data_IF_854274971371
#
_entry.id   IF_854274971371
#
_cell.length_a   1.000
_cell.length_b   1.000
_cell.length_c   1.000
_cell.angle_alpha   90.00
_cell.angle_beta   90.00
_cell.angle_gamma   90.00
#
_symmetry.space_group_name_H-M   'P 1'
#
loop_
_entity.id
_entity.type
_entity.pdbx_description
1 polymer ?
#
# COMPACT_ATOMS: atom_id res chain seq x y z
N UNK A 1 -6.97 18.58 10.16
CA UNK A 1 -6.20 19.04 11.54
C UNK A 1 -4.84 19.11 11.31
N UNK A 2 -4.51 20.24 12.56
CA UNK A 2 -2.91 20.43 12.42
C UNK A 2 -2.35 20.10 13.67
N UNK A 3 -1.31 19.28 13.52
CA UNK A 3 -0.69 19.24 15.58
C UNK A 3 0.46 20.46 15.63
N UNK A 4 0.66 20.50 16.37
CA UNK A 4 1.81 21.20 16.85
C UNK A 4 3.31 20.77 16.39
N UNK A 5 4.17 21.55 15.64
CA UNK A 5 5.16 21.10 15.06
C UNK A 5 5.84 20.56 15.94
N UNK A 6 5.84 21.07 17.22
CA UNK A 6 6.77 20.06 18.54
C UNK A 6 6.29 18.39 18.12
N UNK A 7 4.93 18.73 18.00
CA UNK A 7 4.52 16.90 18.38
C UNK A 7 5.04 16.50 17.24
N UNK A 8 4.89 16.75 15.92
CA UNK A 8 5.21 16.30 14.60
C UNK A 8 6.50 15.87 14.92
N UNK A 9 7.63 16.86 15.58
CA UNK A 9 9.12 16.51 15.46
C UNK A 9 8.85 15.38 16.51
N UNK A 10 8.34 14.98 17.60
CA UNK A 10 8.67 14.27 18.44
C UNK A 10 8.59 12.56 17.84
N UNK A 11 7.41 12.54 17.16
CA UNK A 11 7.07 11.52 16.43
C UNK A 11 7.55 11.28 15.43
N UNK A 12 8.31 12.27 14.76
CA UNK A 12 9.46 12.25 13.38
C UNK A 12 10.73 11.31 14.21
N UNK A 13 11.28 11.50 15.65
CA UNK A 13 12.08 11.36 15.83
C UNK A 13 12.09 9.25 16.40
N UNK A 14 11.34 9.50 16.51
CA UNK A 14 10.54 8.07 16.62
C UNK A 14 10.49 6.88 15.60
N UNK A 15 9.88 7.74 14.11
CA UNK A 15 9.50 7.00 12.90
C UNK A 15 11.32 6.72 12.48
N UNK A 16 12.06 7.99 12.55
CA UNK A 16 13.66 7.98 12.41
C UNK A 16 14.50 6.71 13.35
N UNK A 17 13.94 6.83 14.37
CA UNK A 17 14.88 5.31 15.54
C UNK A 17 15.86 6.74 15.88
N UNK A 18 16.12 7.94 16.11
CA UNK A 18 17.06 9.18 16.66
C UNK A 18 17.04 8.64 18.41
N UNK A 19 18.04 7.99 18.82
CA UNK A 19 18.29 7.76 19.96
C UNK A 19 19.35 6.95 20.61
N UNK A 20 19.90 6.80 21.86
CA UNK A 20 21.19 5.72 21.89
C UNK A 20 20.84 4.63 22.02
N UNK A 21 21.52 3.78 21.45
CA UNK A 21 21.21 2.13 20.84
C UNK A 21 20.26 1.57 21.83
N UNK A 22 21.23 1.43 23.20
CA UNK A 22 21.07 0.75 24.48
C UNK A 22 19.72 1.13 25.22
N UNK A 23 19.12 2.33 24.82
CA UNK A 23 17.81 2.45 25.44
C UNK A 23 16.50 3.04 24.33
N UNK A 24 17.00 2.35 23.08
CA UNK A 24 16.27 3.02 22.07
C UNK A 24 15.09 1.59 21.79
N UNK A 25 13.66 2.47 21.56
CA UNK A 25 12.64 1.52 21.79
C UNK A 25 11.94 1.51 19.96
N UNK A 26 12.64 1.97 19.62
CA UNK A 26 12.72 2.32 18.20
C UNK A 26 13.58 1.99 16.97
N UNK A 27 13.57 1.30 16.25
CA UNK A 27 14.31 0.93 15.27
C UNK A 27 14.93 2.22 14.24
N UNK A 28 16.50 2.95 14.47
CA UNK A 28 16.85 3.42 13.46
C UNK A 28 16.53 3.37 12.13
N UNK A 29 16.12 4.32 11.17
CA UNK A 29 16.09 4.09 9.86
C UNK A 29 16.39 5.18 8.96
N UNK A 30 17.32 4.50 8.31
CA UNK A 30 18.25 5.46 7.08
C UNK A 30 17.30 5.63 6.20
N UNK A 31 17.61 6.74 5.38
CA UNK A 31 16.78 7.62 4.17
C UNK A 31 16.17 6.12 3.16
N UNK A 32 16.71 4.83 3.24
CA UNK A 32 16.32 4.03 2.33
C UNK A 32 15.37 3.09 3.07
N UNK A 33 15.23 3.16 4.26
CA UNK A 33 14.29 2.40 5.48
C UNK A 33 13.10 3.54 5.46
N UNK A 34 13.31 4.57 5.75
CA UNK A 34 12.43 5.56 5.87
C UNK A 34 11.21 5.74 4.22
N UNK A 35 12.00 5.51 3.17
CA UNK A 35 11.40 5.27 1.94
C UNK A 35 10.55 3.96 1.79
N UNK A 36 11.02 2.81 2.39
CA UNK A 36 10.61 1.46 2.68
C UNK A 36 9.44 1.93 3.77
N UNK A 37 9.58 2.46 4.90
CA UNK A 37 8.62 2.45 6.27
C UNK A 37 7.16 3.29 5.43
N UNK A 38 7.42 4.75 4.65
CA UNK A 38 6.15 5.15 3.79
C UNK A 38 5.79 4.29 3.05
N UNK A 39 6.06 3.44 1.68
CA UNK A 39 5.86 2.45 1.14
C UNK A 39 4.51 1.12 1.88
N UNK A 40 5.31 0.40 3.15
CA UNK A 40 4.39 -0.26 3.59
C UNK A 40 3.44 0.39 4.14
N UNK A 41 2.81 1.65 4.24
CA UNK A 41 1.78 2.50 4.88
C UNK A 41 1.12 2.92 3.58
N UNK A 42 1.08 2.63 2.57
CA UNK A 42 0.84 2.91 1.05
C UNK A 42 0.60 4.26 0.88
N UNK A 43 1.78 4.58 0.74
CA UNK A 43 1.94 5.96 -0.04
C UNK A 43 3.10 5.77 -0.50
N UNK A 44 3.36 6.95 -1.79
CA UNK A 44 4.78 6.99 -2.55
C UNK A 44 5.53 8.15 -2.22
N UNK A 45 5.56 8.28 -0.92
CA UNK A 45 6.62 9.01 -0.34
C UNK A 45 7.93 8.34 -0.22
N UNK A 46 8.82 8.96 -1.23
CA UNK A 46 10.25 8.66 -1.11
C UNK A 46 10.99 9.89 -0.61
N UNK A 47 12.22 9.53 0.07
CA UNK A 47 13.16 9.98 0.86
C UNK A 47 13.76 10.66 -0.04
N UNK A 48 14.11 12.00 -0.16
CA UNK A 48 14.82 13.33 -1.41
C UNK A 48 16.16 13.45 -1.29
N UNK A 49 16.67 12.48 -0.30
CA UNK A 49 17.90 13.34 -0.03
C UNK A 49 18.08 14.23 0.64
N UNK A 50 17.49 14.76 1.35
CA UNK A 50 17.49 15.87 2.15
C UNK A 50 17.63 15.08 3.99
N UNK A 51 17.55 16.11 4.87
CA UNK A 51 17.56 15.54 6.37
C UNK A 51 16.69 14.94 6.99
N UNK A 52 16.71 13.86 7.29
CA UNK A 52 16.12 13.12 7.40
C UNK A 52 14.69 13.14 8.16
N UNK A 53 15.39 13.92 9.21
CA UNK A 53 13.94 14.12 10.75
C UNK A 53 13.23 15.02 9.88
N UNK A 54 14.07 16.08 9.16
CA UNK A 54 13.41 17.33 8.57
C UNK A 54 12.10 16.59 7.33
N UNK A 55 12.85 15.79 6.75
CA UNK A 55 11.84 15.04 5.60
C UNK A 55 10.71 14.42 6.11
N UNK A 56 10.91 13.64 7.11
CA UNK A 56 10.15 12.68 7.94
C UNK A 56 8.74 13.76 8.33
N UNK A 57 9.10 14.78 9.19
CA UNK A 57 7.85 16.11 9.57
C UNK A 57 7.62 16.56 8.31
N UNK A 58 7.87 16.54 7.46
CA UNK A 58 6.77 17.76 6.37
C UNK A 58 6.14 16.45 5.61
N UNK A 59 6.78 15.67 5.57
CA UNK A 59 5.44 14.37 5.07
C UNK A 59 4.59 14.24 6.36
N UNK A 60 4.90 14.10 7.78
CA UNK A 60 3.64 13.70 8.14
C UNK A 60 2.99 14.82 8.17
N UNK A 61 3.46 16.37 7.70
CA UNK A 61 2.63 17.22 7.87
C UNK A 61 1.41 17.02 6.96
N UNK A 62 1.82 16.50 5.73
CA UNK A 62 1.32 16.64 4.20
C UNK A 62 -0.04 15.64 4.80
N UNK A 63 0.51 14.59 5.26
CA UNK A 63 -0.42 13.51 5.69
C UNK A 63 -1.59 13.90 6.87
N UNK A 64 -1.12 14.79 7.33
CA UNK A 64 -1.93 15.55 8.92
C UNK A 64 -2.84 16.28 8.08
N UNK A 65 -2.76 16.40 6.83
CA UNK A 65 -3.43 18.14 6.16
C UNK A 65 -4.48 16.66 5.25
N UNK A 66 -4.16 15.89 5.44
CA UNK A 66 -5.57 14.95 4.13
C UNK A 66 -6.64 14.82 4.48
N UNK A 67 -8.03 14.57 4.41
CA UNK A 67 -9.35 14.24 4.76
C UNK A 67 -9.82 13.30 5.51
N UNK A 68 -10.05 14.13 6.75
CA UNK A 68 -10.21 12.97 8.02
C UNK A 68 -11.89 12.34 7.40
N UNK A 69 -11.92 11.04 8.51
CA UNK A 69 -13.20 10.24 7.77
C UNK A 69 -14.16 10.68 8.65
N UNK A 70 -14.22 11.77 9.95
CA UNK A 70 -14.87 12.45 10.83
C UNK A 70 -14.27 13.36 11.88
N UNK A 71 -15.47 13.59 12.42
CA UNK A 71 -14.82 14.58 13.41
C UNK A 71 -14.12 13.50 14.59
N UNK A 72 -13.19 14.53 15.70
CA UNK A 72 -12.26 13.79 16.51
C UNK A 72 -11.76 12.25 15.77
N UNK A 73 -11.43 12.13 14.19
CA UNK A 73 -10.63 11.35 13.61
C UNK A 73 -9.05 11.94 12.68
N UNK A 74 -8.17 11.15 13.04
CA UNK A 74 -7.36 11.45 12.49
C UNK A 74 -7.60 11.49 10.54
N UNK A 75 -6.53 11.42 9.77
CA UNK A 75 -6.21 10.85 8.62
C UNK A 75 -6.24 9.38 8.90
N UNK A 76 -6.51 8.92 7.45
CA UNK A 76 -6.64 7.32 7.49
C UNK A 76 -5.10 7.10 7.64
N UNK A 77 -4.35 7.69 6.29
CA UNK A 77 -3.03 7.28 6.34
C UNK A 77 -1.74 7.91 7.62
N UNK A 78 -2.19 8.99 8.39
CA UNK A 78 -1.66 8.52 9.60
C UNK A 78 -2.31 7.54 10.76
N UNK A 79 -3.10 7.30 11.25
CA UNK A 79 -3.32 6.13 11.79
C UNK A 79 -2.92 4.70 11.11
N UNK A 80 -2.31 4.58 10.06
CA UNK A 80 -1.50 3.37 9.47
C UNK A 80 -0.32 3.64 9.35
N UNK A 81 0.13 4.52 9.54
CA UNK A 81 1.85 5.35 9.70
C UNK A 81 1.89 4.71 11.65
N UNK A 82 0.77 4.91 12.39
CA UNK A 82 0.85 5.11 13.72
C UNK A 82 0.97 3.32 14.05
N UNK A 83 0.09 2.38 13.20
CA UNK A 83 0.04 1.01 13.43
C UNK A 83 0.96 0.30 12.73
N UNK A 84 1.94 0.79 11.32
CA UNK A 84 3.37 0.07 11.36
C UNK A 84 4.30 0.49 12.38
N UNK A 85 4.45 1.72 12.83
CA UNK A 85 5.49 2.33 13.51
C UNK A 85 5.36 1.48 14.95
N UNK A 86 4.03 1.07 15.40
CA UNK A 86 3.71 0.41 16.87
C UNK A 86 3.51 -1.44 16.12
N UNK A 87 4.23 -1.54 15.09
CA UNK A 87 4.32 -3.19 15.28
C UNK A 87 5.16 -4.13 16.14
N UNK A 88 4.41 -4.92 16.91
CA UNK A 88 4.82 -5.67 17.62
C UNK A 88 5.80 -6.20 17.74
N UNK A 89 5.77 -6.62 15.95
CA UNK A 89 7.22 -7.37 15.77
C UNK A 89 8.42 -6.37 15.29
N UNK A 90 8.24 -4.93 15.73
CA UNK A 90 9.58 -4.50 15.45
C UNK A 90 9.92 -3.92 16.87
N UNK A 91 9.64 -4.34 17.71
CA UNK A 91 9.86 -4.10 19.38
C UNK A 91 11.43 -4.12 19.41
N UNK A 92 12.04 -3.59 19.79
CA UNK A 92 13.46 -2.86 20.46
C UNK A 92 13.98 -2.89 21.87
N UNK A 93 14.92 -3.53 22.77
CA UNK A 93 15.25 -3.24 23.99
C UNK A 93 13.65 -3.39 24.85
N UNK A 94 12.70 -4.08 24.17
CA UNK A 94 11.56 -4.15 25.14
C UNK A 94 10.84 -5.60 24.64
N UNK A 95 9.70 -6.08 25.19
CA UNK A 95 8.88 -7.01 24.49
C UNK A 95 8.01 -6.59 23.48
N UNK A 96 6.74 -7.68 23.02
CA UNK A 96 6.34 -7.57 22.45
C UNK A 96 4.74 -6.17 22.59
N UNK A 97 5.15 -6.16 23.78
CA UNK A 97 3.54 -4.77 24.06
C UNK A 97 4.02 -3.92 24.27
N UNK A 98 5.53 -3.57 23.94
CA UNK A 98 5.52 -2.11 23.57
C UNK A 98 5.29 -1.35 24.63
N UNK A 99 5.37 -1.52 25.85
CA UNK A 99 4.65 -0.34 26.63
C UNK A 99 5.54 1.09 27.06
N UNK A 100 7.03 0.87 26.78
CA UNK A 100 7.84 2.19 27.00
C UNK A 100 7.41 2.56 25.27
N UNK A 101 7.79 2.18 24.19
CA UNK A 101 7.42 2.69 23.23
C UNK A 101 5.77 3.55 22.92
N UNK A 102 4.80 3.24 23.68
CA UNK A 102 3.71 2.90 23.62
C UNK A 102 3.33 4.62 24.78
N UNK A 103 4.36 4.24 25.92
CA UNK A 103 4.19 5.69 26.37
C UNK A 103 4.84 6.66 25.76
N UNK A 104 5.80 6.47 25.23
CA UNK A 104 6.75 7.68 24.62
C UNK A 104 5.80 8.29 23.54
N UNK A 105 5.25 7.53 22.96
CA UNK A 105 4.55 7.95 21.77
C UNK A 105 3.14 8.92 22.86
N UNK A 106 2.33 8.35 23.54
CA UNK A 106 1.10 8.93 24.32
C UNK A 106 1.55 10.18 24.52
N UNK A 107 2.92 10.21 25.31
CA UNK A 107 3.25 11.47 25.68
C UNK A 107 2.99 12.93 24.86
N UNK A 108 3.32 12.02 23.56
CA UNK A 108 3.20 13.41 22.45
C UNK A 108 2.21 13.41 22.06
N UNK A 109 1.34 12.47 21.91
CA UNK A 109 -0.47 12.55 20.94
C UNK A 109 -1.16 13.60 21.89
N UNK A 110 -1.13 12.79 23.52
CA UNK A 110 -2.28 13.39 24.73
C UNK A 110 -2.01 14.84 24.55
N UNK A 111 -0.85 15.91 23.76
CA UNK A 111 -0.99 17.54 23.86
C UNK A 111 -1.68 17.99 22.38
N UNK A 112 -2.29 16.68 21.83
CA UNK A 112 -3.30 16.93 20.88
C UNK A 112 -4.58 16.44 20.53
N UNK A 113 -5.28 15.47 22.07
CA UNK A 113 -5.92 15.07 22.53
C UNK A 113 -6.03 13.68 21.87
N UNK A 114 -5.15 12.96 21.72
CA UNK A 114 -5.38 11.81 21.24
C UNK A 114 -4.46 10.70 21.89
N UNK A 115 -4.65 9.37 22.17
CA UNK A 115 -4.23 8.09 22.40
C UNK A 115 -4.05 7.39 21.76
N UNK A 116 -3.33 6.56 21.57
CA UNK A 116 -3.08 5.28 21.21
C UNK A 116 -2.56 3.94 22.11
N UNK A 117 -3.09 3.23 21.64
CA UNK A 117 -3.43 2.00 22.33
C UNK A 117 -3.62 0.57 21.31
N UNK A 118 -3.37 -0.63 22.37
CA UNK A 118 -3.87 -1.58 21.17
C UNK A 118 -4.67 -2.33 21.93
N UNK A 119 -5.48 -2.56 20.24
CA UNK A 119 -6.85 -3.58 20.39
C UNK A 119 -6.33 -5.19 20.62
N UNK A 120 -7.55 -5.86 21.03
CA UNK A 120 -7.52 -6.99 20.78
C UNK A 120 -7.02 -7.99 20.09
N UNK A 121 -7.03 -7.52 18.83
CA UNK A 121 -6.27 -7.84 17.35
C UNK A 121 -4.95 -7.88 17.08
N UNK A 122 -4.07 -7.17 18.32
CA UNK A 122 -3.45 -7.03 18.50
C UNK A 122 -2.46 -5.82 17.53
N UNK A 123 -3.13 -4.77 17.11
CA UNK A 123 -2.87 -3.67 16.25
C UNK A 123 -2.88 -2.35 17.40
N UNK A 124 -2.13 -1.36 16.96
CA UNK A 124 -2.31 -0.19 17.51
C UNK A 124 -3.34 0.92 16.89
N UNK A 125 -4.22 1.19 17.47
CA UNK A 125 -5.20 2.76 16.84
C UNK A 125 -4.96 3.89 17.74
N UNK A 126 -5.71 4.75 17.21
CA UNK A 126 -5.68 6.60 17.83
C UNK A 126 -7.07 6.29 18.29
N UNK A 127 -7.23 7.00 19.56
CA UNK A 127 -8.39 7.44 20.09
C UNK A 127 -8.23 9.21 20.19
N UNK A 128 -9.98 9.87 19.99
CA UNK A 128 -9.92 11.04 21.04
C UNK A 128 -10.20 10.58 22.40
N UNK A 129 -9.32 11.82 22.74
CA UNK A 129 -9.53 11.51 24.16
C UNK A 129 -10.62 11.84 25.04
N UNK A 130 -11.49 12.95 24.28
CA UNK A 130 -12.66 13.53 24.88
C UNK A 130 -13.78 12.90 24.44
N UNK A 131 -13.81 12.16 23.27
CA UNK A 131 -15.08 11.33 22.71
C UNK A 131 -15.21 9.90 23.08
N UNK A 132 -13.70 9.56 22.70
CA UNK A 132 -13.14 7.66 22.89
C UNK A 132 -13.27 7.64 21.03
N UNK A 133 -13.59 8.43 20.26
CA UNK A 133 -13.79 7.84 18.89
C UNK A 133 -12.32 7.60 18.22
N UNK A 134 -12.68 5.92 18.10
CA UNK A 134 -11.31 5.64 17.54
C UNK A 134 -11.31 5.77 15.86
N UNK A 135 -10.18 6.26 15.81
CA UNK A 135 -9.24 6.09 14.06
C UNK A 135 -9.13 4.65 13.64
N UNK A 136 -9.88 3.59 13.77
CA UNK A 136 -9.35 2.42 12.54
C UNK A 136 -9.33 3.01 10.96
N UNK A 137 -7.96 2.59 10.17
CA UNK A 137 -7.68 2.22 9.29
C UNK A 137 -8.34 0.94 8.59
N UNK A 138 -9.66 1.60 7.89
CA UNK A 138 -10.58 0.27 7.26
C UNK A 138 -9.52 -0.48 6.63
N UNK A 139 -9.79 -1.88 7.13
CA UNK A 139 -9.64 -2.72 5.42
C UNK A 139 -10.15 -3.02 4.42
N UNK A 140 -10.76 -1.72 3.72
CA UNK A 140 -11.60 -1.22 2.66
C UNK A 140 -10.50 -1.68 1.20
N UNK A 141 -10.95 -2.40 0.98
CA UNK A 141 -10.25 -2.62 -0.61
C UNK A 141 -10.64 -1.47 -1.56
N UNK A 142 -11.13 -0.78 -1.01
CA UNK A 142 -11.62 0.82 -2.11
C UNK A 142 -11.87 2.18 -1.35
N UNK A 143 -10.50 2.22 -0.79
CA UNK A 143 -9.81 3.16 -0.16
C UNK A 143 -9.47 4.07 -1.02
N UNK A 144 -9.91 5.36 -0.70
CA UNK A 144 -9.36 6.55 -1.60
C UNK A 144 -8.20 6.75 -1.97
N UNK A 145 -7.62 6.94 -3.12
CA UNK A 145 -6.64 6.89 -3.82
C UNK A 145 -6.06 7.79 -3.58
N UNK A 146 -4.39 7.96 -3.01
CA UNK A 146 -3.92 8.81 -2.94
C UNK A 146 -3.54 9.68 -4.16
N UNK A 147 -2.60 10.92 -3.95
CA UNK A 147 -2.82 12.63 -5.23
C UNK A 147 -1.92 11.09 -6.52
N UNK A 148 -0.94 10.63 -6.08
CA UNK A 148 0.03 10.06 -6.94
C UNK A 148 -0.94 9.38 -7.69
N UNK A 149 -1.73 8.23 -7.13
CA UNK A 149 -2.50 7.15 -7.42
C UNK A 149 -3.70 7.40 -8.16
N UNK A 150 -4.17 9.02 -7.99
CA UNK A 150 -5.20 9.53 -8.63
C UNK A 150 -4.68 10.14 -10.37
N UNK A 151 -3.56 10.61 -10.10
CA UNK A 151 -2.62 10.96 -10.97
C UNK A 151 -2.61 9.69 -12.16
N UNK A 152 -2.29 8.95 -11.36
CA UNK A 152 -2.14 7.21 -12.36
C UNK A 152 -2.99 6.86 -13.02
N UNK A 153 -4.30 6.95 -12.15
CA UNK A 153 -5.68 6.78 -12.65
C UNK A 153 -5.59 7.74 -13.46
N UNK A 154 -5.70 9.07 -13.74
CA UNK A 154 -5.76 9.27 -15.17
C UNK A 154 -5.31 9.54 -16.27
N UNK A 155 -4.04 8.69 -16.16
CA UNK A 155 -3.01 8.52 -17.35
C UNK A 155 -3.26 7.11 -17.67
N UNK A 156 -4.11 6.51 -16.96
CA UNK A 156 -4.61 5.14 -17.34
C UNK A 156 -5.43 4.67 -18.68
N UNK A 157 -6.50 5.74 -18.81
CA UNK A 157 -7.19 5.86 -20.08
C UNK A 157 -6.61 6.18 -20.91
N UNK A 158 -5.46 7.18 -21.21
CA UNK A 158 -4.57 7.39 -22.42
C UNK A 158 -3.70 6.17 -22.56
N UNK A 159 -2.83 5.61 -21.82
CA UNK A 159 -2.38 4.60 -21.54
C UNK A 159 -3.01 3.04 -22.41
N UNK A 160 -4.67 2.75 -22.25
CA UNK A 160 -4.82 1.75 -23.02
C UNK A 160 -6.06 2.35 -24.09
N UNK A 161 -5.95 3.52 -24.47
CA UNK A 161 -6.47 4.38 -25.66
C UNK A 161 -5.07 4.14 -26.67
N UNK A 162 -4.09 4.06 -26.39
CA UNK A 162 -2.69 4.42 -27.09
C UNK A 162 -1.81 3.12 -27.14
N UNK A 163 -2.46 1.93 -26.09
CA UNK A 163 -1.68 1.17 -26.12
C UNK A 163 -2.03 -0.26 -27.23
N UNK A 164 -1.25 -1.17 -28.06
CA UNK A 164 -1.37 -2.00 -29.02
C UNK A 164 -1.92 -3.24 -27.48
N UNK A 165 -2.36 -4.08 -28.55
CA UNK A 165 -2.86 -5.46 -27.64
C UNK A 165 -1.30 -5.90 -27.24
N UNK A 166 -0.46 -5.89 -27.96
CA UNK A 166 1.24 -6.66 -27.67
C UNK A 166 1.54 -5.92 -26.79
N UNK A 167 1.72 -4.71 -26.75
CA UNK A 167 2.11 -3.74 -25.43
C UNK A 167 1.55 -3.88 -24.14
N UNK A 168 0.41 -4.13 -24.09
CA UNK A 168 -1.06 -4.83 -22.91
C UNK A 168 -0.53 -5.60 -22.34
N UNK A 169 -0.28 -6.96 -23.15
CA UNK A 169 -0.11 -8.10 -23.25
C UNK A 169 1.60 -8.55 -22.11
N UNK A 170 2.56 -8.26 -23.10
CA UNK A 170 3.77 -7.97 -22.73
C UNK A 170 3.96 -7.42 -21.63
N UNK A 171 3.80 -5.90 -21.21
CA UNK A 171 4.04 -5.01 -20.50
C UNK A 171 3.43 -5.23 -19.13
N UNK A 172 2.06 -5.21 -19.26
CA UNK A 172 1.26 -5.43 -18.19
C UNK A 172 0.92 -6.73 -18.06
N UNK A 173 0.46 -7.90 -18.64
CA UNK A 173 -0.50 -9.15 -18.48
C UNK A 173 0.95 -9.80 -18.12
N UNK A 174 1.41 -10.47 -18.67
CA UNK A 174 2.47 -11.10 -18.76
C UNK A 174 3.53 -11.28 -17.29
N UNK A 175 3.85 -9.91 -17.02
CA UNK A 175 4.28 -9.50 -15.46
C UNK A 175 3.80 -9.72 -14.51
N UNK A 176 2.13 -9.50 -14.63
CA UNK A 176 1.13 -9.68 -13.48
C UNK A 176 0.77 -11.32 -13.19
N UNK A 177 0.80 -12.44 -14.56
CA UNK A 177 0.82 -13.64 -14.24
C UNK A 177 1.60 -13.82 -13.58
N UNK A 178 3.27 -13.88 -14.32
CA UNK A 178 4.43 -14.20 -13.27
C UNK A 178 4.48 -14.17 -12.17
N UNK A 179 4.04 -12.50 -12.02
CA UNK A 179 4.28 -12.63 -10.36
C UNK A 179 2.65 -13.56 -9.14
N UNK A 180 1.70 -13.68 -10.05
CA UNK A 180 0.70 -14.70 -9.47
C UNK A 180 1.06 -16.37 -9.72
N UNK A 181 2.50 -16.40 -9.93
CA UNK A 181 3.56 -17.93 -10.28
C UNK A 181 2.94 -18.54 -11.36
N UNK A 182 2.13 -18.11 -12.35
CA UNK A 182 2.39 -18.81 -13.58
C UNK A 182 3.71 -18.75 -14.76
N UNK A 183 4.27 -19.66 -15.29
CA UNK A 183 5.86 -19.74 -15.27
C UNK A 183 5.44 -20.09 -16.48
N UNK A 184 4.85 -20.21 -16.95
CA UNK A 184 4.43 -20.41 -18.72
C UNK A 184 3.57 -19.74 -19.71
N UNK A 185 3.68 -17.96 -19.28
CA UNK A 185 2.64 -17.85 -20.30
C UNK A 185 3.49 -17.24 -21.17
N UNK A 186 3.50 -16.80 -22.38
CA UNK A 186 3.78 -16.50 -23.60
C UNK A 186 2.90 -15.75 -24.62
N UNK A 187 3.25 -14.75 -24.94
CA UNK A 187 1.73 -14.07 -25.95
C UNK A 187 2.27 -14.78 -27.05
N UNK A 188 1.28 -15.24 -27.88
CA UNK A 188 1.06 -16.02 -29.50
C UNK A 188 0.77 -15.41 -30.19
N UNK A 189 1.88 -14.46 -30.60
CA UNK A 189 1.87 -13.43 -31.83
C UNK A 189 1.66 -14.25 -33.33
N UNK A 190 0.88 -12.72 -33.60
CA UNK A 190 0.66 -13.61 -35.14
C UNK A 190 1.54 -13.08 -36.38
N UNK A 191 2.96 -14.05 -36.50
CA UNK A 191 3.91 -14.25 -37.18
C UNK A 191 4.29 -15.56 -38.06
N UNK A 192 3.53 -16.04 -38.74
CA UNK A 192 3.74 -16.80 -39.84
C UNK A 192 2.35 -17.60 -40.27
N UNK A 193 1.24 -16.55 -41.24
CA UNK A 193 0.44 -17.35 -42.24
C UNK A 193 1.06 -18.26 -43.57
N UNK A 194 2.14 -19.31 -42.85
CA UNK A 194 2.32 -19.88 -44.29
C UNK A 194 1.19 -21.29 -43.84
N UNK A 195 0.29 -20.77 -44.72
CA UNK A 195 -0.58 -22.33 -45.17
C UNK A 195 -1.27 -22.87 -44.27
N UNK A 196 -2.51 -22.97 -43.54
CA UNK A 196 -3.51 -23.81 -43.28
C UNK A 196 -4.60 -22.21 -43.19
N UNK A 197 -5.99 -22.62 -43.89
CA UNK A 197 -7.01 -21.71 -43.24
C UNK A 197 -7.39 -22.37 -42.03
N UNK A 198 -7.49 -21.87 -41.04
CA UNK A 198 -8.61 -21.53 -39.67
C UNK A 198 -8.49 -20.57 -39.12
N UNK A 199 -10.04 -19.98 -39.07
CA UNK A 199 -10.35 -19.14 -38.58
C UNK A 199 -10.40 -19.26 -37.26
N UNK A 200 -9.49 -19.19 -36.02
CA UNK A 200 -9.48 -19.04 -34.59
C UNK A 200 -8.87 -17.76 -34.28
N UNK A 201 -9.55 -17.15 -32.73
CA UNK A 201 -9.05 -16.36 -32.17
C UNK A 201 -7.83 -16.54 -31.17
N UNK A 202 -6.85 -15.70 -31.21
CA UNK A 202 -5.64 -15.76 -30.30
C UNK A 202 -6.06 -16.44 -28.73
N UNK A 203 -5.83 -17.86 -28.43
CA UNK A 203 -5.32 -18.79 -27.75
C UNK A 203 -4.45 -19.01 -26.20
N UNK A 204 -5.24 -18.06 -25.11
CA UNK A 204 -3.96 -18.45 -24.08
C UNK A 204 -4.45 -19.93 -23.34
N UNK A 205 -3.13 -20.55 -23.50
CA UNK A 205 -3.80 -22.40 -22.84
C UNK A 205 -2.30 -22.15 -21.75
N UNK A 206 -3.25 -22.35 -20.17
CA UNK A 206 -2.75 -22.55 -19.75
C UNK A 206 -2.63 -23.92 -19.07
N UNK A 207 -1.15 -24.36 -18.86
CA UNK A 207 -0.74 -25.54 -18.71
C UNK A 207 -0.37 -25.97 -17.03
N UNK A 208 -1.51 -26.42 -15.82
CA UNK A 208 -0.80 -27.03 -14.56
C UNK A 208 -0.07 -28.05 -14.34
N UNK A 209 1.21 -28.18 -13.99
CA UNK A 209 1.57 -29.58 -13.52
C UNK A 209 1.68 -29.42 -12.10
N UNK A 210 1.28 -31.48 -12.15
CA UNK A 210 0.64 -31.81 -11.51
C UNK A 210 0.19 -31.97 -9.83
N UNK A 211 -0.45 -31.87 -9.16
CA UNK A 211 -0.87 -32.82 -8.47
C UNK A 211 -2.27 -32.63 -7.68
N UNK A 212 -3.40 -34.13 -8.19
CA UNK A 212 -4.37 -34.69 -8.06
C UNK A 212 -5.53 -33.98 -8.50
N UNK A 213 -6.24 -35.13 -9.28
CA UNK A 213 -7.51 -34.86 -10.36
C UNK A 213 -8.91 -35.00 -9.53
N UNK A 214 -10.07 -34.22 -10.16
CA UNK A 214 -10.55 -34.42 -11.45
C UNK A 214 -10.86 -33.76 -12.30
N UNK A 215 -10.55 -33.78 -13.38
CA UNK A 215 -10.81 -33.39 -15.08
C UNK A 215 -11.85 -32.37 -15.28
N UNK A 216 -11.81 -31.38 -14.98
CA UNK A 216 -12.58 -30.57 -15.54
C UNK A 216 -11.43 -29.23 -16.47
N UNK A 217 -11.68 -29.35 -17.88
CA UNK A 217 -11.09 -28.66 -18.92
C UNK A 217 -11.90 -27.07 -18.33
N UNK A 218 -11.41 -26.14 -17.67
CA UNK A 218 -11.95 -25.16 -17.53
C UNK A 218 -11.61 -24.39 -18.32
N UNK A 219 -11.87 -23.83 -19.56
CA UNK A 219 -11.46 -23.41 -21.18
C UNK A 219 -11.70 -22.01 -20.65
N UNK A 220 -10.88 -21.14 -20.15
CA UNK A 220 -11.31 -19.88 -20.04
C UNK A 220 -11.50 -18.47 -21.74
N UNK A 221 -12.75 -18.75 -22.03
CA UNK A 221 -12.77 -18.44 -23.47
C UNK A 221 -13.11 -16.87 -23.40
N UNK A 222 -12.09 -15.84 -23.53
CA UNK A 222 -11.95 -14.69 -23.73
C UNK A 222 -12.47 -13.97 -24.90
N UNK A 223 -13.99 -13.92 -25.06
CA UNK A 223 -14.36 -13.67 -26.70
C UNK A 223 -14.77 -12.28 -26.84
N UNK A 224 -13.88 -11.51 -27.84
CA UNK A 224 -14.21 -10.43 -28.68
C UNK A 224 -13.98 -9.24 -27.82
N UNK A 225 -13.62 -8.27 -28.47
CA UNK A 225 -12.77 -6.99 -28.24
C UNK A 225 -13.78 -6.00 -27.62
N UNK A 226 -15.11 -5.74 -26.93
CA UNK A 226 -16.18 -5.72 -26.83
C UNK A 226 -16.13 -6.15 -24.83
N UNK A 227 -15.62 -7.36 -24.90
CA UNK A 227 -15.97 -7.55 -23.68
C UNK A 227 -15.38 -7.20 -22.83
N UNK A 228 -13.99 -7.15 -23.05
CA UNK A 228 -13.34 -6.92 -21.74
C UNK A 228 -13.38 -5.18 -21.80
N UNK A 229 -13.18 -4.63 -22.45
CA UNK A 229 -13.85 -3.19 -22.08
C UNK A 229 -15.30 -2.91 -21.48
N UNK A 230 -16.49 -3.44 -21.11
CA UNK A 230 -17.34 -3.67 -20.84
C UNK A 230 -17.34 -3.86 -19.54
N UNK A 231 -16.17 -5.06 -18.75
CA UNK A 231 -16.05 -5.40 -17.67
C UNK A 231 -14.76 -4.84 -16.68
N UNK A 232 -14.02 -3.86 -17.65
CA UNK A 232 -13.11 -2.94 -17.42
C UNK A 232 -13.74 -1.57 -16.79
N UNK A 233 -15.38 -1.32 -17.70
CA UNK A 233 -15.81 0.23 -17.77
C UNK A 233 -16.83 -0.02 -16.61
N UNK A 234 -17.49 -1.70 -16.03
CA UNK A 234 -18.12 -1.20 -15.33
C UNK A 234 -17.79 -1.57 -13.86
N UNK A 235 -16.17 -1.85 -13.71
CA UNK A 235 -15.48 -1.81 -12.40
C UNK A 235 -15.10 -0.11 -11.83
N UNK A 236 -14.94 0.53 -12.37
CA UNK A 236 -14.72 1.75 -12.34
C UNK A 236 -15.47 2.68 -12.22
#
# INVERSE_FOLDING_TARGET
>A
MRFKRRTVMQITDMICGNGPDESALFRYRSSSYLTEFFSDVDTDYAHDGTTRQHWVADTLEKVLEEPQPGPGKVPLTFARVIQRLMDPADAVNEDQSRVGALQMLNASLAREGFEAYYAPDGQCYLRHIATNVTTAPEQNPHRPFSATELERREQLPVYLDSASEDELIDDVLLPLFRQMGFHRVTATGHKDKALVKYDEPTRLVALTDRTGFPSSQEELTIGHHDAMRDLLSATL
#
